data_IF_663866374994
#
_entry.id   IF_663866374994
#
_cell.length_a   1.000
_cell.length_b   1.000
_cell.length_c   1.000
_cell.angle_alpha   90.00
_cell.angle_beta   90.00
_cell.angle_gamma   90.00
#
_symmetry.space_group_name_H-M   'P 1'
#
loop_
_entity.id
_entity.type
_entity.pdbx_description
1 polymer ?
#
# COMPACT_ATOMS: atom_id res chain seq x y z
N UNK A 1 -9.42 8.13 2.83
CA UNK A 1 -8.03 8.17 1.69
C UNK A 1 -9.18 8.21 0.35
N UNK A 2 -8.57 9.30 -0.61
CA UNK A 2 -9.37 9.19 -1.96
C UNK A 2 -8.66 8.14 -2.40
N UNK A 3 -9.55 6.89 -3.44
CA UNK A 3 -9.33 5.74 -3.85
C UNK A 3 -7.75 6.12 -4.85
N UNK A 4 -6.62 5.53 -4.55
CA UNK A 4 -5.68 5.74 -5.87
C UNK A 4 -6.14 5.12 -6.96
N UNK A 5 -5.55 6.65 -8.09
CA UNK A 5 -5.82 5.93 -9.64
C UNK A 5 -5.54 4.35 -9.53
N UNK A 6 -4.78 4.33 -9.39
CA UNK A 6 -3.46 3.12 -9.85
C UNK A 6 -3.31 1.84 -8.63
N UNK A 7 -4.16 0.49 -8.98
CA UNK A 7 -3.45 -0.53 -8.20
C UNK A 7 -2.29 -1.15 -7.36
N UNK A 8 -2.06 -1.56 -6.43
CA UNK A 8 -0.90 -1.91 -6.02
C UNK A 8 0.05 -2.50 -6.89
N UNK A 9 -0.50 -3.56 -7.82
CA UNK A 9 0.02 -4.23 -9.16
C UNK A 9 0.09 -3.74 -10.33
N UNK A 10 -0.21 -2.36 -10.52
CA UNK A 10 -0.37 -1.56 -11.59
C UNK A 10 1.41 -0.60 -10.98
N UNK A 11 1.17 -0.46 -9.97
CA UNK A 11 2.45 0.47 -9.30
C UNK A 11 3.69 -0.61 -9.22
N UNK A 12 3.61 -1.60 -8.93
CA UNK A 12 4.82 -2.36 -9.05
C UNK A 12 5.45 -2.78 -10.23
N UNK A 13 4.15 -3.15 -11.09
CA UNK A 13 4.51 -2.87 -12.61
C UNK A 13 5.07 -1.66 -13.26
N UNK A 14 4.89 -0.64 -12.66
CA UNK A 14 5.45 0.76 -12.87
C UNK A 14 7.10 1.28 -12.65
N UNK A 15 7.23 0.15 -10.79
CA UNK A 15 8.70 0.70 -10.58
C UNK A 15 9.85 -0.46 -11.64
N UNK A 16 9.02 -2.02 -11.68
CA UNK A 16 9.74 -2.97 -12.37
C UNK A 16 10.06 -2.36 -13.66
N UNK A 17 9.36 -1.12 -14.87
CA UNK A 17 10.29 -1.19 -15.83
C UNK A 17 11.50 0.34 -15.49
N UNK A 18 11.23 0.48 -14.63
CA UNK A 18 12.61 1.61 -14.22
C UNK A 18 13.44 0.84 -13.81
N UNK A 19 13.10 -0.93 -12.91
CA UNK A 19 14.27 -1.65 -12.20
C UNK A 19 14.87 -2.45 -13.72
N UNK A 20 13.92 -2.04 -14.93
CA UNK A 20 14.02 -3.00 -15.89
C UNK A 20 15.29 -1.99 -17.00
N UNK A 21 15.42 -0.78 -16.13
CA UNK A 21 16.60 -0.29 -16.91
C UNK A 21 15.83 0.68 -17.84
N UNK A 22 14.21 1.28 -17.60
CA UNK A 22 13.56 2.51 -18.30
C UNK A 22 13.75 3.76 -17.33
N UNK A 23 14.43 4.90 -17.89
CA UNK A 23 14.53 6.01 -17.21
C UNK A 23 13.53 6.72 -16.06
N UNK A 24 13.46 6.93 -14.93
CA UNK A 24 12.79 7.32 -14.59
C UNK A 24 11.58 8.45 -14.83
N UNK A 25 12.31 9.22 -15.56
CA UNK A 25 11.60 10.38 -16.46
C UNK A 25 10.53 9.62 -17.15
N UNK A 26 11.23 9.07 -18.34
CA UNK A 26 9.93 7.98 -19.10
C UNK A 26 9.00 7.46 -18.63
N UNK A 27 9.02 6.53 -18.25
CA UNK A 27 7.77 5.77 -16.89
C UNK A 27 7.23 6.73 -16.51
N UNK A 28 7.36 7.80 -16.16
CA UNK A 28 6.63 9.11 -15.31
C UNK A 28 5.72 9.44 -16.31
N UNK A 29 6.15 10.26 -17.44
CA UNK A 29 5.54 10.64 -18.32
C UNK A 29 4.44 9.67 -18.90
N UNK A 30 4.97 7.69 -19.38
CA UNK A 30 3.96 6.85 -20.29
C UNK A 30 2.55 6.94 -19.16
N UNK A 31 2.87 7.06 -18.07
CA UNK A 31 1.43 6.21 -17.18
C UNK A 31 1.17 7.68 -16.21
N UNK A 32 1.67 8.82 -16.86
CA UNK A 32 1.04 10.49 -16.41
C UNK A 32 1.54 10.36 -14.89
N UNK A 33 2.29 9.88 -14.19
CA UNK A 33 3.04 9.95 -12.86
C UNK A 33 3.86 10.91 -12.70
N UNK A 34 3.88 11.88 -11.68
CA UNK A 34 5.02 12.32 -11.22
C UNK A 34 5.95 12.38 -10.69
N UNK A 35 7.19 12.81 -10.70
CA UNK A 35 8.33 11.67 -10.50
C UNK A 35 8.47 11.80 -8.45
N UNK A 36 7.63 13.20 -7.95
CA UNK A 36 7.48 12.77 -6.37
C UNK A 36 6.23 11.51 -6.29
N UNK A 37 5.76 11.11 -6.58
CA UNK A 37 4.73 10.11 -6.48
C UNK A 37 5.41 9.11 -7.18
N UNK A 38 5.91 9.14 -7.89
CA UNK A 38 7.00 7.75 -8.31
C UNK A 38 7.99 7.69 -6.95
N UNK A 39 8.60 8.66 -6.67
CA UNK A 39 9.33 8.11 -5.56
C UNK A 39 8.80 7.46 -4.22
N UNK A 40 7.34 7.99 -3.91
CA UNK A 40 6.83 7.42 -2.81
C UNK A 40 6.22 6.16 -3.18
N UNK A 41 5.75 6.21 -4.36
CA UNK A 41 5.75 4.67 -4.38
C UNK A 41 7.09 3.72 -4.13
N UNK A 42 8.19 4.09 -5.08
CA UNK A 42 9.44 3.12 -4.49
C UNK A 42 9.61 2.95 -3.24
N UNK A 43 9.19 4.08 -2.22
CA UNK A 43 9.59 3.85 -0.90
C UNK A 43 8.89 2.78 -0.12
N UNK A 44 7.19 2.74 -1.25
CA UNK A 44 6.46 2.27 -0.23
C UNK A 44 6.68 0.54 -0.82
N UNK A 45 6.91 0.72 -2.20
CA UNK A 45 6.96 -0.92 -2.75
C UNK A 45 7.83 -1.48 -3.44
N UNK A 46 8.99 -0.50 -3.43
CA UNK A 46 10.09 -1.26 -4.30
C UNK A 46 10.96 -2.16 -4.06
N UNK A 47 11.12 -2.74 -4.74
CA UNK A 47 12.00 -4.71 -4.30
C UNK A 47 10.93 -5.15 -3.74
N UNK A 48 9.50 -5.19 -3.91
CA UNK A 48 8.33 -6.08 -3.29
C UNK A 48 7.72 -6.83 -4.64
N UNK A 49 7.98 -8.16 -4.48
CA UNK A 49 6.85 -8.53 -5.85
C UNK A 49 5.36 -8.64 -4.94
N UNK A 50 4.67 -9.29 -6.52
CA UNK A 50 3.24 -8.50 -6.33
C UNK A 50 2.41 -9.48 -5.20
N UNK A 51 3.25 -10.96 -5.11
CA UNK A 51 2.69 -11.76 -3.88
C UNK A 51 2.96 -11.33 -2.88
N UNK A 52 3.67 -10.59 -2.50
CA UNK A 52 4.55 -10.28 -1.00
C UNK A 52 3.21 -8.95 -1.07
N UNK A 53 2.85 -7.82 -2.08
CA UNK A 53 2.36 -6.89 -2.01
C UNK A 53 0.80 -7.07 -1.36
N UNK A 54 0.19 -8.43 -2.15
CA UNK A 54 -1.09 -9.23 -1.83
C UNK A 54 -1.31 -9.84 -0.35
N UNK A 55 -0.43 -10.01 -0.28
CA UNK A 55 0.04 -10.30 1.58
C UNK A 55 -0.07 -9.39 2.36
N UNK A 56 1.03 -8.35 2.33
CA UNK A 56 0.88 -7.07 2.98
C UNK A 56 -0.17 -6.65 3.36
N UNK A 57 -1.11 -6.50 2.05
CA UNK A 57 -2.60 -5.65 2.09
C UNK A 57 -3.55 -6.75 3.31
N UNK A 58 -3.79 -8.21 2.90
CA UNK A 58 -4.41 -8.62 3.32
C UNK A 58 -3.99 -8.82 5.27
N UNK A 59 -2.75 -8.62 5.48
CA UNK A 59 -2.26 -8.75 7.18
C UNK A 59 -2.60 -7.03 7.52
N UNK A 60 -2.77 -5.83 6.34
CA UNK A 60 -2.99 -4.56 7.33
C UNK A 60 -4.67 -4.33 7.78
N UNK A 61 -5.19 -5.62 6.63
CA UNK A 61 -6.96 -5.51 6.70
C UNK A 61 -6.82 -6.13 8.14
N UNK A 62 -6.50 -7.32 7.89
CA UNK A 62 -6.54 -8.02 9.23
C UNK A 62 -6.07 -7.41 10.89
N UNK A 63 -5.42 -6.84 10.38
CA UNK A 63 -4.48 -5.75 11.91
C UNK A 63 -5.53 -4.55 12.37
N UNK A 64 -6.66 -4.12 11.15
CA UNK A 64 -7.50 -3.37 11.12
C UNK A 64 -8.34 -3.76 11.82
N UNK A 65 -8.77 -5.51 11.32
CA UNK A 65 -9.92 -5.65 12.32
C UNK A 65 -9.45 -6.09 13.53
N UNK A 66 -8.57 -6.36 13.98
CA UNK A 66 -8.30 -6.96 15.22
C UNK A 66 -8.33 -5.60 15.81
N UNK A 67 -7.73 -4.75 15.76
CA UNK A 67 -7.50 -3.72 16.22
C UNK A 67 -8.70 -2.95 16.71
N UNK A 68 -10.42 -2.93 15.98
CA UNK A 68 -11.55 -2.61 16.09
C UNK A 68 -11.88 -3.59 16.89
N UNK A 69 -12.26 -5.00 16.89
CA UNK A 69 -12.71 -5.67 17.72
C UNK A 69 -11.99 -5.64 19.59
N UNK A 70 -10.25 -5.71 19.25
CA UNK A 70 -9.98 -4.99 20.47
C UNK A 70 -10.54 -4.04 21.25
N UNK A 71 -10.73 -2.95 20.65
CA UNK A 71 -11.40 -1.43 21.17
C UNK A 71 -12.36 -1.91 21.66
N UNK A 72 -13.46 -2.59 20.61
CA UNK A 72 -14.55 -3.02 21.24
C UNK A 72 -14.65 -3.47 22.83
N UNK A 73 -13.86 -4.74 22.55
CA UNK A 73 -14.03 -5.75 23.64
C UNK A 73 -13.43 -4.75 24.69
N UNK A 74 -12.44 -3.72 24.97
CA UNK A 74 -11.93 -3.02 25.85
C UNK A 74 -13.49 -2.03 26.29
N UNK A 75 -13.86 -1.39 25.76
CA UNK A 75 -15.08 -0.55 26.17
C UNK A 75 -15.87 -1.93 26.41
N UNK A 76 -16.97 -3.00 26.06
CA UNK A 76 -17.39 -3.43 26.89
C UNK A 76 -16.99 -3.87 28.44
N UNK A 77 -16.04 -4.41 28.26
CA UNK A 77 -14.42 -4.76 29.80
C UNK A 77 -14.99 -3.41 30.64
N UNK A 78 -14.68 -2.47 30.40
CA UNK A 78 -15.01 -1.13 31.29
C UNK A 78 -16.50 -1.05 31.69
N UNK A 79 -17.44 -0.87 30.59
CA UNK A 79 -19.04 -1.04 31.42
C UNK A 79 -19.02 -2.31 31.73
N UNK A 80 -18.56 -3.29 32.40
CA UNK A 80 -18.74 -4.70 32.87
C UNK A 80 -18.14 -4.45 34.60
N UNK A 81 -17.19 -3.70 34.51
CA UNK A 81 -16.75 -3.57 35.90
C UNK A 81 -16.77 -1.94 36.50
N UNK A 82 -17.72 -1.23 36.18
CA UNK A 82 -18.32 0.02 36.90
C UNK A 82 -19.80 -0.57 37.76
#
# INVERSE_FOLDING_TARGET
MKRSRFTEEQIIGILREQEAGVATAEVCRRHGVSSATFYKWKAKFGGMDVSEARRLKALEDENTKLKRMLADAMLDNVALKD
#
